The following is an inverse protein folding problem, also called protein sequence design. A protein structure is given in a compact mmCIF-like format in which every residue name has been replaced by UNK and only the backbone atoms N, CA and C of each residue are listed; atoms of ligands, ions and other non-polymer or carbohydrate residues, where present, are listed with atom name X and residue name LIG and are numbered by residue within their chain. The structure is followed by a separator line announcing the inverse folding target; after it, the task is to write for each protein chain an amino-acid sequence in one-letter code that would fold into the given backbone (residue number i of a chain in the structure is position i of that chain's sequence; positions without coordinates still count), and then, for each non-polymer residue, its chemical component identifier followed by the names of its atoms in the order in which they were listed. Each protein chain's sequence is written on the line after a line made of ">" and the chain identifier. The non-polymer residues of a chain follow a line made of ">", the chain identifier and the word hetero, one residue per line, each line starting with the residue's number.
data_IF_790768402054
#
_entry.id   IF_790768402054
#
_cell.length_a   1.000
_cell.length_b   1.000
_cell.length_c   1.000
_cell.angle_alpha   90.00
_cell.angle_beta   90.00
_cell.angle_gamma   90.00
#
_symmetry.space_group_name_H-M   'P 1'
#
loop_
_entity.id
_entity.type
_entity.pdbx_description
1 polymer ?
#
# COMPACT_ATOMS: atom_id res chain seq x y z
N UNK A 1 15.96 -7.77 -27.40
CA UNK A 1 15.87 -7.43 -25.87
C UNK A 1 14.48 -6.48 -25.65
N UNK A 2 13.30 -6.61 -24.95
CA UNK A 2 12.57 -5.14 -24.73
C UNK A 2 13.29 -4.69 -23.55
N UNK A 3 12.83 -3.40 -23.49
CA UNK A 3 13.29 -2.35 -22.81
C UNK A 3 12.82 -2.68 -21.03
N UNK A 4 13.59 -3.07 -20.16
CA UNK A 4 12.94 -3.04 -18.46
C UNK A 4 12.03 -2.19 -18.05
N UNK A 5 12.57 -1.43 -18.07
CA UNK A 5 11.64 0.19 -17.89
C UNK A 5 10.48 0.41 -18.93
N UNK A 6 10.81 0.64 -20.24
CA UNK A 6 9.59 1.03 -21.09
C UNK A 6 9.02 -0.12 -21.87
N UNK A 7 9.37 -1.09 -21.86
CA UNK A 7 9.10 -2.27 -22.92
C UNK A 7 9.11 -2.29 -24.30
N UNK A 8 10.01 -1.12 -24.82
CA UNK A 8 10.17 -1.11 -26.17
C UNK A 8 11.19 -1.89 -26.62
N UNK A 9 11.31 -2.09 -28.20
CA UNK A 9 12.16 -3.28 -28.73
C UNK A 9 13.16 -2.49 -29.09
N UNK A 10 13.04 -1.20 -29.31
CA UNK A 10 14.23 -0.38 -29.89
C UNK A 10 15.28 -0.16 -29.01
N UNK A 11 16.20 -0.77 -29.29
CA UNK A 11 17.67 -1.11 -27.76
C UNK A 11 18.51 -1.77 -28.61
N UNK A 12 19.83 -1.10 -28.31
CA UNK A 12 20.95 -1.28 -28.98
C UNK A 12 22.59 -1.19 -28.04
N UNK A 13 22.81 -2.53 -28.62
CA UNK A 13 24.32 -2.56 -27.43
C UNK A 13 25.27 -1.56 -27.03
N UNK A 14 25.38 -0.90 -26.20
CA UNK A 14 26.46 -0.42 -25.14
C UNK A 14 27.26 -0.45 -24.12
N UNK A 15 28.42 -1.52 -24.76
CA UNK A 15 29.23 -1.82 -24.15
C UNK A 15 29.02 -2.92 -23.19
N UNK A 16 30.61 -3.96 -22.42
CA UNK A 16 30.85 -4.91 -21.39
C UNK A 16 30.11 -4.52 -20.70
N UNK A 17 29.23 -4.89 -19.57
CA UNK A 17 29.78 -4.71 -17.92
C UNK A 17 29.57 -6.10 -17.11
N UNK A 18 30.53 -6.62 -16.50
CA UNK A 18 30.72 -8.01 -15.61
C UNK A 18 30.56 -9.07 -16.24
N UNK A 19 31.12 -9.01 -17.22
CA UNK A 19 31.28 -10.32 -18.67
C UNK A 19 30.11 -10.20 -19.41
N UNK A 20 29.15 -9.30 -19.40
CA UNK A 20 27.75 -9.32 -20.12
C UNK A 20 27.28 -8.24 -20.87
N UNK A 21 26.50 -8.19 -21.55
CA UNK A 21 26.13 -7.27 -23.15
C UNK A 21 25.42 -6.49 -22.14
N UNK A 22 25.53 -5.20 -22.27
CA UNK A 22 25.07 -3.61 -21.55
C UNK A 22 24.15 -3.55 -22.80
N UNK A 23 22.68 -2.78 -23.00
CA UNK A 23 22.06 -2.35 -23.68
C UNK A 23 21.77 -0.84 -23.41
N UNK A 24 21.25 -0.15 -24.40
CA UNK A 24 20.52 0.97 -24.39
C UNK A 24 19.34 1.37 -24.86
N UNK A 25 18.35 1.75 -24.15
CA UNK A 25 17.11 1.67 -24.93
C UNK A 25 16.93 3.33 -25.46
N UNK A 26 16.79 3.53 -26.63
CA UNK A 26 16.74 4.21 -27.86
C UNK A 26 15.32 5.05 -27.66
N UNK A 27 14.44 4.76 -27.04
CA UNK A 27 12.95 5.13 -26.78
C UNK A 27 13.31 6.07 -25.00
N UNK A 28 13.92 5.75 -24.32
CA UNK A 28 13.70 5.99 -22.38
C UNK A 28 15.24 6.67 -22.03
N UNK A 29 16.29 6.53 -23.10
CA UNK A 29 18.16 6.10 -22.81
C UNK A 29 18.34 5.19 -21.63
N UNK A 30 17.35 4.73 -21.23
CA UNK A 30 17.86 3.19 -19.74
C UNK A 30 18.83 2.59 -20.30
N UNK A 31 19.99 1.74 -19.34
CA UNK A 31 20.76 1.54 -19.90
C UNK A 31 20.23 -0.06 -18.52
N UNK A 32 20.94 -1.34 -19.54
CA UNK A 32 20.10 -2.37 -18.79
C UNK A 32 20.61 -3.60 -19.65
N UNK A 33 21.69 -4.63 -18.60
CA UNK A 33 22.24 -6.00 -18.70
C UNK A 33 21.43 -6.73 -18.82
N UNK A 34 20.29 -7.10 -18.40
CA UNK A 34 19.71 -8.38 -18.61
C UNK A 34 17.87 -7.85 -18.47
N UNK A 35 17.51 -8.73 -19.17
CA UNK A 35 15.74 -8.52 -18.93
C UNK A 35 14.79 -8.32 -17.70
N UNK A 36 15.39 -9.56 -16.33
CA UNK A 36 15.39 -9.02 -15.10
C UNK A 36 16.49 -9.37 -14.58
N UNK A 37 16.70 -8.61 -13.13
CA UNK A 37 17.81 -8.68 -11.93
C UNK A 37 16.84 -10.11 -11.72
N UNK A 38 17.96 -10.90 -11.02
CA UNK A 38 17.85 -11.50 -9.74
C UNK A 38 17.23 -11.20 -8.32
N UNK A 39 17.60 -10.19 -7.94
CA UNK A 39 17.45 -9.92 -7.23
C UNK A 39 15.65 -9.12 -7.06
N UNK A 40 15.11 -8.89 -8.16
CA UNK A 40 13.82 -8.41 -8.50
C UNK A 40 12.77 -9.38 -8.35
N UNK A 41 12.42 -9.91 -7.45
CA UNK A 41 11.03 -10.46 -7.38
C UNK A 41 10.48 -10.22 -8.23
N UNK A 42 9.29 -11.44 -9.16
CA UNK A 42 8.06 -10.85 -9.86
C UNK A 42 6.72 -10.21 -8.66
N UNK A 43 5.88 -9.34 -9.48
CA UNK A 43 4.76 -8.55 -8.49
C UNK A 43 4.34 -9.42 -7.69
N UNK A 44 4.06 -10.34 -8.72
CA UNK A 44 3.29 -11.48 -8.09
C UNK A 44 3.19 -11.80 -6.96
N UNK A 45 4.64 -12.29 -6.60
CA UNK A 45 5.51 -12.58 -5.43
C UNK A 45 5.04 -11.77 -4.48
N UNK A 46 4.91 -10.30 -4.41
CA UNK A 46 5.40 -9.12 -4.08
C UNK A 46 3.59 -8.81 -3.83
N UNK A 47 2.47 -9.46 -4.30
CA UNK A 47 1.14 -9.25 -3.91
C UNK A 47 0.91 -10.18 -2.97
N UNK A 48 1.07 -11.92 -3.52
CA UNK A 48 0.94 -13.07 -2.28
C UNK A 48 1.75 -12.59 -0.91
N UNK A 49 2.83 -11.81 -0.83
CA UNK A 49 3.83 -11.82 0.12
C UNK A 49 2.92 -11.11 1.20
N UNK A 50 2.53 -9.72 0.78
CA UNK A 50 1.89 -9.03 1.13
C UNK A 50 0.38 -9.13 1.50
N UNK A 51 -0.77 -9.91 1.18
CA UNK A 51 -1.49 -10.34 1.65
C UNK A 51 -1.80 -11.33 2.42
N UNK A 52 -0.11 -12.63 2.42
CA UNK A 52 0.03 -13.39 3.87
C UNK A 52 0.17 -12.29 5.13
N UNK A 53 0.98 -11.38 4.56
CA UNK A 53 1.19 -10.42 5.97
C UNK A 53 -0.10 -9.66 6.72
N UNK A 54 -1.26 -9.08 5.57
CA UNK A 54 -2.70 -8.93 6.37
C UNK A 54 -3.47 -10.18 6.68
N UNK A 55 -3.58 -11.36 6.53
CA UNK A 55 -4.03 -12.54 7.30
C UNK A 55 -3.06 -12.97 8.56
N UNK A 56 -2.15 -11.85 8.72
CA UNK A 56 -1.26 -11.96 9.95
C UNK A 56 -0.55 -13.22 9.96
N UNK A 57 0.52 -13.67 9.16
CA UNK A 57 1.70 -14.10 9.02
C UNK A 57 2.85 -13.39 8.87
N UNK A 58 3.52 -14.05 10.37
CA UNK A 58 5.46 -13.19 10.45
C UNK A 58 5.94 -12.88 8.88
N UNK A 59 6.53 -12.21 9.12
CA UNK A 59 7.79 -11.63 7.87
C UNK A 59 8.95 -13.16 7.48
N UNK A 60 9.14 -13.89 8.75
CA UNK A 60 9.54 -15.05 8.77
C UNK A 60 9.20 -16.28 7.94
N UNK A 61 7.84 -16.35 8.16
CA UNK A 61 6.85 -17.50 7.89
C UNK A 61 7.20 -17.51 6.36
N UNK A 62 6.50 -15.68 5.95
CA UNK A 62 6.03 -15.26 4.32
C UNK A 62 7.43 -15.96 3.82
N UNK A 63 8.76 -15.34 4.35
CA UNK A 63 10.34 -15.53 3.90
C UNK A 63 10.19 -17.06 3.31
N UNK A 64 9.82 -17.77 4.43
CA UNK A 64 10.04 -19.21 4.40
C UNK A 64 9.33 -19.71 3.23
N UNK A 65 8.03 -19.33 3.21
CA UNK A 65 6.92 -19.96 2.40
C UNK A 65 7.26 -19.74 0.83
N UNK A 66 7.43 -18.40 0.62
CA UNK A 66 7.89 -17.78 -0.88
C UNK A 66 9.35 -17.90 -1.18
N UNK A 67 10.09 -18.50 -0.31
CA UNK A 67 11.98 -18.71 -0.67
C UNK A 67 12.30 -17.39 -0.86
N UNK A 68 12.30 -15.96 0.35
CA UNK A 68 12.69 -15.18 0.21
C UNK A 68 13.05 -14.76 1.24
N UNK A 69 14.11 -13.60 1.28
CA UNK A 69 14.28 -12.75 2.32
C UNK A 69 13.65 -12.30 3.55
N UNK A 70 13.30 -12.48 4.60
CA UNK A 70 12.43 -11.97 5.53
C UNK A 70 12.64 -10.63 5.42
N UNK A 71 14.01 -9.92 5.43
CA UNK A 71 13.73 -8.38 4.76
C UNK A 71 13.61 -7.59 3.58
N UNK A 72 13.14 -8.70 2.62
CA UNK A 72 12.63 -8.28 1.45
C UNK A 72 11.20 -8.26 2.08
N UNK A 73 10.96 -9.21 2.57
CA UNK A 73 9.22 -8.75 2.98
C UNK A 73 8.77 -7.30 4.06
N UNK A 74 9.77 -7.60 4.78
CA UNK A 74 9.84 -6.17 5.69
C UNK A 74 9.98 -4.77 4.53
N UNK A 75 11.08 -4.77 3.86
CA UNK A 75 10.89 -3.35 3.36
C UNK A 75 9.05 -3.34 2.59
N UNK A 76 8.71 -4.30 2.04
CA UNK A 76 7.90 -4.08 0.92
C UNK A 76 6.69 -3.81 1.85
N UNK A 77 6.52 -4.15 3.06
CA UNK A 77 5.29 -4.12 4.19
C UNK A 77 5.40 -2.41 4.30
N UNK A 78 7.05 -2.28 4.71
CA UNK A 78 7.41 -0.93 4.87
C UNK A 78 6.34 0.32 4.17
N UNK A 79 6.54 -0.02 2.61
CA UNK A 79 6.38 0.65 1.30
C UNK A 79 4.82 0.58 1.46
N UNK A 80 4.39 -0.21 1.66
CA UNK A 80 2.88 -0.47 1.79
C UNK A 80 2.39 0.65 3.01
N UNK A 81 2.72 0.48 3.91
CA UNK A 81 2.40 1.37 5.19
C UNK A 81 3.26 2.53 4.88
N UNK A 82 3.87 3.17 3.88
CA UNK A 82 4.03 4.40 3.30
C UNK A 82 2.91 4.96 2.49
N UNK A 83 2.32 4.23 1.71
CA UNK A 83 1.68 4.03 0.57
C UNK A 83 -0.13 4.62 1.49
N UNK A 84 -0.34 3.62 2.30
CA UNK A 84 -1.43 3.79 3.06
C UNK A 84 -1.31 4.90 4.57
N UNK A 85 -0.61 5.38 4.88
CA UNK A 85 -0.51 6.79 5.63
C UNK A 85 -0.91 8.48 4.54
N UNK A 86 -0.48 7.58 3.34
CA UNK A 86 -1.08 8.74 2.53
C UNK A 86 -2.45 9.01 1.96
N UNK A 87 -3.25 8.01 1.99
CA UNK A 87 -4.56 8.06 2.32
C UNK A 87 -5.33 8.10 3.40
N UNK A 88 -4.57 7.79 4.39
CA UNK A 88 -5.26 8.44 5.97
C UNK A 88 -5.16 10.62 5.82
N UNK A 89 -6.73 10.63 5.47
CA UNK A 89 -6.78 12.19 6.00
C UNK A 89 -6.42 12.69 7.40
N UNK A 90 -5.88 13.64 7.24
CA UNK A 90 -5.23 14.43 8.65
C UNK A 90 -7.33 14.38 9.94
N UNK A 91 -7.55 14.33 9.17
CA UNK A 91 -8.76 13.58 10.32
C UNK A 91 -8.25 13.18 11.60
N UNK A 92 -8.67 13.97 12.65
CA UNK A 92 -8.06 13.78 13.96
C UNK A 92 -9.43 12.74 14.53
N UNK A 93 -9.52 11.78 14.39
CA UNK A 93 -10.34 10.31 15.43
C UNK A 93 -10.22 10.74 16.91
N UNK A 94 -11.48 11.11 17.42
CA UNK A 94 -11.25 11.77 18.80
C UNK A 94 -11.74 10.65 19.55
N UNK A 95 -11.04 9.60 19.86
CA UNK A 95 -11.60 8.74 20.72
C UNK A 95 -12.25 8.51 22.11
N UNK A 96 -13.16 8.89 22.31
CA UNK A 96 -14.06 8.78 23.60
C UNK A 96 -14.55 8.03 24.31
N UNK A 97 -15.47 7.90 25.45
CA UNK A 97 -16.55 7.12 25.76
C UNK A 97 -17.40 6.99 25.47
N UNK A 98 -18.66 6.01 25.61
CA UNK A 98 -20.22 6.56 25.24
C UNK A 98 -20.72 7.18 26.20
N UNK A 99 -20.48 7.20 27.51
CA UNK A 99 -20.66 8.61 28.54
C UNK A 99 -20.50 9.85 27.89
N UNK A 100 -19.54 10.37 27.25
CA UNK A 100 -19.06 11.57 26.59
C UNK A 100 -20.49 11.85 25.48
N UNK A 101 -20.03 10.61 24.36
CA UNK A 101 -21.06 10.93 23.53
C UNK A 101 -22.43 11.71 23.58
N UNK A 102 -22.82 10.73 24.73
CA UNK A 102 -24.25 11.03 25.60
C UNK A 102 -23.78 12.31 25.97
N UNK A 103 -23.36 13.18 26.71
CA UNK A 103 -23.11 14.24 26.98
C UNK A 103 -23.17 15.21 25.77
N UNK A 104 -21.93 14.95 25.02
CA UNK A 104 -21.92 15.65 23.36
C UNK A 104 -23.15 15.93 22.21
N UNK A 105 -23.89 14.68 22.48
CA UNK A 105 -25.41 14.71 22.04
C UNK A 105 -26.58 15.55 22.90
N UNK A 106 -26.40 15.30 24.07
CA UNK A 106 -27.05 16.47 25.00
C UNK A 106 -26.91 17.78 24.82
N UNK A 107 -25.40 18.14 24.72
CA UNK A 107 -24.90 19.31 24.52
C UNK A 107 -24.55 20.53 23.26
N UNK A 108 -24.53 18.94 22.29
CA UNK A 108 -25.01 19.95 20.97
C UNK A 108 -26.37 20.71 20.95
N UNK A 109 -26.33 21.81 21.17
CA UNK A 109 -27.34 22.55 20.79
C UNK A 109 -27.44 23.38 19.51
N UNK A 110 -28.24 22.26 18.65
CA UNK A 110 -28.16 22.69 17.17
C UNK A 110 -28.83 24.27 17.19
N UNK A 111 -27.70 25.05 16.45
CA UNK A 111 -28.18 26.62 16.35
C UNK A 111 -28.56 26.69 14.64
N UNK A 112 -28.51 25.25 14.02
CA UNK A 112 -28.82 25.17 12.81
C UNK A 112 -28.96 23.88 12.47
N UNK A 113 -29.97 23.47 11.24
CA UNK A 113 -29.81 22.64 11.01
C UNK A 113 -29.75 21.29 10.26
N UNK A 114 -28.10 20.79 11.16
CA UNK A 114 -27.92 19.57 11.00
C UNK A 114 -27.96 18.40 11.53
N UNK A 115 -28.17 17.36 10.95
CA UNK A 115 -28.32 16.27 11.68
C UNK A 115 -26.85 15.68 12.26
N UNK A 116 -27.21 14.34 13.16
CA UNK A 116 -25.92 13.41 13.37
C UNK A 116 -25.89 12.65 12.92
N UNK A 117 -25.43 11.99 12.61
CA UNK A 117 -25.12 10.26 12.36
C UNK A 117 -24.21 9.85 13.34
N UNK A 118 -24.51 8.48 13.68
CA UNK A 118 -24.31 7.82 14.53
C UNK A 118 -23.98 6.23 13.76
N UNK A 119 -22.69 5.57 13.65
CA UNK A 119 -22.50 4.05 12.77
C UNK A 119 -22.13 3.45 14.01
N UNK A 120 -22.49 2.45 14.18
CA UNK A 120 -22.53 1.52 14.76
C UNK A 120 -22.04 0.34 13.92
N UNK A 121 -20.30 0.35 13.90
CA UNK A 121 -19.50 -0.36 13.29
C UNK A 121 -19.74 -2.32 13.25
N UNK A 122 -19.77 -2.56 14.47
CA UNK A 122 -20.02 -3.58 14.56
C UNK A 122 -21.35 -4.51 14.07
N UNK A 123 -22.30 -3.68 14.02
CA UNK A 123 -23.53 -4.36 13.55
C UNK A 123 -23.91 -3.78 12.12
N UNK A 124 -23.06 -2.75 11.22
CA UNK A 124 -23.31 -2.23 9.69
C UNK A 124 -24.52 -1.19 10.29
N UNK A 125 -24.98 -0.78 11.76
CA UNK A 125 -26.52 -0.19 11.25
C UNK A 125 -26.00 1.42 11.29
N UNK A 126 -27.09 2.36 10.66
CA UNK A 126 -26.59 3.81 10.92
C UNK A 126 -28.26 4.38 11.60
N UNK A 127 -27.73 5.43 12.34
CA UNK A 127 -29.16 5.74 13.43
C UNK A 127 -28.60 7.22 12.70
N UNK A 128 -29.73 8.17 12.16
CA UNK A 128 -29.77 9.20 11.92
C UNK A 128 -30.77 10.26 12.93
N UNK A 129 -30.32 11.15 13.77
CA UNK A 129 -30.99 11.66 14.57
C UNK A 129 -31.26 13.15 13.74
N UNK A 130 -32.16 13.30 13.47
CA UNK A 130 -33.09 14.96 12.67
C UNK A 130 -33.76 15.66 13.65
N UNK A 131 -33.41 16.80 14.50
CA UNK A 131 -34.58 17.39 15.36
C UNK A 131 -35.24 18.27 14.43
N UNK A 132 -36.80 17.61 14.45
CA UNK A 132 -37.77 18.39 13.90
C UNK A 132 -38.15 19.41 14.83
#
# INVERSE_FOLDING_TARGET
>A
MACVKCKSDKSVKNGIVSSRQRYRCNDCGYNYTVAQKSDVKPNDTKKLALAMYIEGLSYRTIGKILNISYGTVYQWVKDLNKQTKMLHSDRTINITTIEQIEQYVVNAKSSDRHGLILIDMNNGTAFLSVKQ
#
